data_IF_924018231512
#
_entry.id   IF_924018231512
#
_cell.length_a   1.000
_cell.length_b   1.000
_cell.length_c   1.000
_cell.angle_alpha   90.00
_cell.angle_beta   90.00
_cell.angle_gamma   90.00
#
_symmetry.space_group_name_H-M   'P 1'
#
loop_
_entity.id
_entity.type
_entity.pdbx_description
1 polymer ?
#
# COMPACT_ATOMS: atom_id res chain seq x y z
N UNK A 1 -56.54 6.44 -11.84
CA UNK A 1 -55.21 5.62 -11.21
C UNK A 1 -53.90 6.11 -12.12
N UNK A 2 -52.96 6.92 -11.10
CA UNK A 2 -51.68 6.84 -11.79
C UNK A 2 -50.75 6.47 -10.32
N UNK A 3 -50.09 5.02 -10.75
CA UNK A 3 -49.60 4.66 -9.60
C UNK A 3 -47.95 5.40 -9.88
N UNK A 4 -47.40 5.76 -9.23
CA UNK A 4 -45.64 6.47 -9.08
C UNK A 4 -45.29 4.99 -9.49
N UNK A 5 -44.57 4.44 -10.83
CA UNK A 5 -43.04 4.27 -10.50
C UNK A 5 -41.89 4.63 -9.93
N UNK A 6 -41.81 3.85 -8.57
CA UNK A 6 -40.53 3.91 -8.11
C UNK A 6 -39.44 3.06 -8.64
N UNK A 7 -38.57 3.92 -9.15
CA UNK A 7 -37.03 3.44 -9.65
C UNK A 7 -36.21 3.04 -8.37
N UNK A 8 -36.19 2.15 -7.96
CA UNK A 8 -35.16 2.10 -6.68
C UNK A 8 -33.41 1.63 -7.14
N UNK A 9 -32.85 2.08 -7.30
CA UNK A 9 -31.35 2.01 -7.67
C UNK A 9 -30.72 1.27 -6.54
N UNK A 10 -30.82 0.30 -6.22
CA UNK A 10 -30.16 -0.87 -5.23
C UNK A 10 -28.57 -0.57 -5.69
N UNK A 11 -27.73 -0.01 -4.20
CA UNK A 11 -26.80 -0.39 -3.71
C UNK A 11 -25.47 -0.73 -4.73
N UNK A 12 -24.41 0.31 -4.72
CA UNK A 12 -23.29 -0.40 -4.95
C UNK A 12 -22.83 -1.47 -4.07
N UNK A 13 -22.70 -2.65 -4.54
CA UNK A 13 -22.35 -3.78 -3.71
C UNK A 13 -20.74 -3.18 -3.19
N UNK A 14 -20.56 -3.13 -2.27
CA UNK A 14 -19.25 -3.28 -1.51
C UNK A 14 -18.48 -4.53 -1.93
N UNK A 15 -17.82 -4.59 -2.69
CA UNK A 15 -17.00 -6.02 -3.09
C UNK A 15 -15.90 -5.90 -2.40
N UNK A 16 -15.67 -6.83 -0.99
CA UNK A 16 -14.56 -7.12 -0.09
C UNK A 16 -13.68 -7.05 -1.25
N UNK A 17 -12.51 -5.72 -0.66
CA UNK A 17 -11.37 -6.16 -1.42
C UNK A 17 -10.71 -7.37 -0.84
N UNK A 18 -9.96 -8.10 -2.24
CA UNK A 18 -9.43 -9.24 -1.20
C UNK A 18 -8.42 -8.57 -0.77
N UNK A 19 -8.02 -8.94 1.06
CA UNK A 19 -7.05 -8.97 1.53
C UNK A 19 -5.94 -9.36 0.58
N UNK A 20 -4.84 -8.56 0.16
CA UNK A 20 -3.77 -8.77 -0.54
C UNK A 20 -2.58 -9.69 0.73
N UNK A 21 -2.97 -11.05 0.53
CA UNK A 21 -1.71 -11.76 1.22
C UNK A 21 -0.51 -12.53 1.09
N UNK A 22 0.80 -12.25 1.30
CA UNK A 22 2.18 -12.33 0.83
C UNK A 22 2.09 -13.76 1.40
N UNK A 23 2.08 -14.82 1.13
CA UNK A 23 2.18 -16.28 2.29
C UNK A 23 3.79 -16.33 2.06
N UNK A 24 4.17 -16.66 3.24
CA UNK A 24 5.59 -16.82 3.86
C UNK A 24 6.34 -15.19 4.67
N UNK A 25 5.64 -14.38 4.09
CA UNK A 25 5.52 -12.99 4.85
C UNK A 25 5.29 -12.83 6.10
N UNK A 26 6.68 -11.89 6.74
CA UNK A 26 6.61 -12.11 8.01
C UNK A 26 6.40 -9.98 8.20
N UNK A 27 5.25 -9.81 8.59
CA UNK A 27 4.80 -8.40 9.01
C UNK A 27 5.37 -7.53 10.10
N UNK A 28 5.92 -8.39 11.35
CA UNK A 28 6.82 -7.90 12.41
C UNK A 28 8.23 -7.68 11.77
N UNK A 29 8.52 -8.04 10.93
CA UNK A 29 9.75 -7.73 10.30
C UNK A 29 9.85 -6.73 9.49
N UNK A 30 8.15 -6.95 8.69
CA UNK A 30 8.47 -5.60 7.76
C UNK A 30 8.62 -4.28 8.64
N UNK A 31 7.67 -4.37 9.39
CA UNK A 31 7.89 -2.90 9.98
C UNK A 31 9.56 -3.17 10.25
N UNK A 32 10.19 -3.94 11.44
CA UNK A 32 11.34 -3.61 11.02
C UNK A 32 12.34 -3.30 10.45
N UNK A 33 12.53 -3.68 9.08
CA UNK A 33 12.80 -3.51 8.09
C UNK A 33 12.82 -1.53 7.54
N UNK A 34 10.98 -1.61 7.25
CA UNK A 34 10.59 -0.11 7.29
C UNK A 34 11.37 1.14 8.27
N UNK A 35 11.42 0.73 9.60
CA UNK A 35 12.28 1.09 10.20
C UNK A 35 13.87 2.18 9.76
N UNK A 36 14.47 0.27 9.58
CA UNK A 36 15.72 0.78 9.30
C UNK A 36 15.79 1.03 8.04
N UNK A 37 15.36 1.16 6.89
CA UNK A 37 15.80 1.64 5.54
C UNK A 37 14.82 3.36 5.39
N UNK A 38 14.75 3.34 6.46
CA UNK A 38 14.29 4.81 6.61
C UNK A 38 13.02 5.42 6.05
N UNK A 39 12.00 4.25 5.68
CA UNK A 39 11.19 5.06 5.04
C UNK A 39 9.96 5.93 5.44
N UNK A 40 10.55 5.83 6.92
CA UNK A 40 9.29 7.17 7.39
C UNK A 40 10.03 8.56 7.35
N UNK A 41 11.21 8.95 6.77
CA UNK A 41 11.49 9.81 6.21
C UNK A 41 10.89 10.69 5.06
N UNK A 42 9.88 9.71 4.68
CA UNK A 42 9.20 10.36 3.25
C UNK A 42 7.62 9.95 3.30
N UNK A 43 7.49 9.14 4.53
CA UNK A 43 6.08 8.64 4.43
C UNK A 43 5.58 8.87 5.70
N UNK A 44 4.59 8.87 5.94
CA UNK A 44 3.83 8.98 7.73
C UNK A 44 3.33 7.20 7.44
N UNK A 45 3.85 6.46 8.55
CA UNK A 45 3.26 5.00 8.09
C UNK A 45 2.88 4.84 9.72
N UNK A 46 1.51 4.02 10.19
CA UNK A 46 0.92 3.99 11.38
C UNK A 46 2.20 2.45 11.95
N UNK A 47 2.60 2.87 13.14
CA UNK A 47 3.75 1.81 13.71
C UNK A 47 5.02 2.31 13.61
N UNK A 48 5.21 3.54 12.71
CA UNK A 48 6.74 4.42 12.81
C UNK A 48 6.00 5.63 13.46
N UNK A 49 6.64 5.76 14.55
CA UNK A 49 6.28 7.22 15.54
C UNK A 49 7.49 8.29 14.86
N UNK A 50 8.53 8.02 14.47
CA UNK A 50 10.15 9.28 14.17
C UNK A 50 10.86 8.40 13.24
N UNK A 51 11.31 8.71 11.76
CA UNK A 51 10.61 10.11 11.13
C UNK A 51 9.31 9.49 10.88
N UNK A 52 8.58 10.82 10.41
CA UNK A 52 7.02 10.82 10.13
C UNK A 52 6.77 12.24 8.97
N UNK A 53 7.62 11.43 7.62
CA UNK A 53 7.97 12.34 6.17
C UNK A 53 6.08 12.61 5.68
N UNK A 54 6.43 13.91 5.09
CA UNK A 54 4.92 14.02 4.11
C UNK A 54 5.33 14.26 2.66
N UNK A 55 6.41 13.61 2.21
CA UNK A 55 6.72 14.21 0.71
C UNK A 55 6.00 13.60 0.31
N UNK A 56 6.27 11.80 0.92
CA UNK A 56 5.56 10.49 0.04
C UNK A 56 3.92 10.31 0.66
N UNK A 57 3.59 11.15 1.61
CA UNK A 57 1.93 10.76 1.65
C UNK A 57 1.87 10.04 2.62
N UNK A 58 0.75 9.68 3.61
CA UNK A 58 0.02 8.27 4.82
C UNK A 58 0.35 7.50 3.99
N UNK A 59 1.11 6.22 4.16
CA UNK A 59 0.97 5.09 3.98
C UNK A 59 -0.40 4.15 4.91
N UNK A 60 -1.10 5.15 5.54
CA UNK A 60 -2.50 4.68 6.06
C UNK A 60 -3.40 4.15 4.94
N UNK A 61 -4.02 2.76 5.05
CA UNK A 61 -4.94 2.33 4.37
C UNK A 61 -4.73 2.20 3.25
N UNK A 62 -3.20 1.74 3.07
CA UNK A 62 -2.70 1.45 1.52
C UNK A 62 -3.36 -0.12 0.86
N UNK A 63 -3.66 -0.82 1.40
CA UNK A 63 -4.72 -2.12 1.43
C UNK A 63 -6.06 -1.78 0.84
N UNK A 64 -6.54 -0.89 0.89
CA UNK A 64 -7.85 -0.16 0.33
C UNK A 64 -7.45 0.67 -1.09
N UNK A 65 -5.81 0.89 -1.39
CA UNK A 65 -5.80 1.65 -2.52
C UNK A 65 -6.09 1.50 -3.61
N UNK A 66 -6.04 1.42 -4.95
CA UNK A 66 -6.28 1.01 -5.81
C UNK A 66 -5.17 0.82 -7.23
N UNK A 67 -4.26 1.75 -6.62
CA UNK A 67 -3.41 2.02 -7.32
C UNK A 67 -1.89 2.21 -6.43
N UNK A 68 -0.97 1.43 -6.49
CA UNK A 68 0.57 2.18 -6.13
C UNK A 68 1.12 3.74 -6.85
N UNK A 69 1.18 4.49 -6.02
CA UNK A 69 1.80 6.01 -6.61
C UNK A 69 1.08 6.53 -7.83
N UNK A 70 -0.32 6.32 -7.50
CA UNK A 70 -1.32 6.53 -8.60
C UNK A 70 -1.23 5.90 -10.06
N UNK A 71 -0.07 4.74 -10.21
CA UNK A 71 0.24 4.68 -11.66
C UNK A 71 0.14 3.46 -11.74
N UNK A 72 0.81 2.13 -11.17
CA UNK A 72 0.61 0.64 -11.40
C UNK A 72 -0.85 0.43 -10.64
N UNK A 73 -1.45 -1.14 -10.91
CA UNK A 73 -2.33 -1.53 -10.05
C UNK A 73 -1.73 -2.24 -8.69
N UNK A 74 -2.21 -1.82 -7.75
CA UNK A 74 -1.97 -1.76 -6.11
C UNK A 74 -2.31 -3.56 -6.13
N UNK A 75 -1.15 -3.91 -6.55
CA UNK A 75 -0.99 -6.10 -6.71
C UNK A 75 0.19 -6.51 -5.82
N UNK A 76 0.33 -7.37 -4.98
CA UNK A 76 2.02 -8.07 -4.36
C UNK A 76 3.24 -8.10 -5.21
N UNK A 77 2.99 -9.05 -6.51
CA UNK A 77 4.22 -8.81 -6.90
C UNK A 77 4.65 -7.20 -7.87
N UNK A 78 3.40 -6.38 -7.66
CA UNK A 78 4.31 -5.39 -8.29
C UNK A 78 4.08 -4.50 -7.06
N UNK A 79 3.93 -4.49 -5.74
CA UNK A 79 4.22 -3.94 -4.78
C UNK A 79 5.75 -4.07 -4.35
N UNK A 80 6.30 -5.41 -4.60
CA UNK A 80 7.26 -5.92 -4.54
C UNK A 80 8.68 -5.40 -5.28
N UNK A 81 8.23 -5.39 -6.91
CA UNK A 81 9.03 -4.85 -7.57
C UNK A 81 9.11 -2.92 -7.12
N UNK A 82 8.05 -2.38 -6.85
CA UNK A 82 7.91 -0.79 -6.80
C UNK A 82 8.86 -0.81 -5.01
N UNK A 83 8.59 -1.58 -3.98
CA UNK A 83 9.62 -1.14 -3.05
C UNK A 83 11.28 -1.55 -3.09
N UNK A 84 11.44 -2.82 -4.18
CA UNK A 84 12.55 -2.70 -4.89
C UNK A 84 13.37 -1.86 -5.73
N UNK A 85 12.82 -1.38 -6.15
CA UNK A 85 13.61 -0.28 -7.61
C UNK A 85 12.40 0.42 -8.30
N UNK A 86 11.65 1.56 -7.66
CA UNK A 86 10.76 2.84 -8.15
C UNK A 86 10.98 2.94 -8.93
N UNK A 87 12.32 3.86 -9.21
CA UNK A 87 13.04 4.42 -10.26
C UNK A 87 13.07 3.63 -11.05
N UNK A 88 13.35 2.22 -11.39
CA UNK A 88 13.15 1.43 -12.74
C UNK A 88 11.91 1.38 -13.16
N UNK A 89 10.80 1.37 -12.31
CA UNK A 89 9.56 1.38 -13.33
C UNK A 89 8.91 2.87 -13.64
N UNK A 90 8.92 3.65 -12.40
CA UNK A 90 8.72 5.45 -12.76
C UNK A 90 10.15 6.42 -12.44
N UNK A 91 10.95 6.22 -13.95
CA UNK A 91 12.10 7.18 -13.99
C UNK A 91 12.14 8.56 -13.02
N UNK A 92 10.58 8.76 -13.26
CA UNK A 92 10.39 10.59 -12.64
C UNK A 92 10.03 10.42 -11.14
N UNK A 93 10.05 9.31 -10.84
CA UNK A 93 9.42 9.50 -9.56
C UNK A 93 10.54 9.83 -8.60
N UNK A 94 10.34 10.49 -7.17
CA UNK A 94 11.56 10.75 -6.26
C UNK A 94 11.57 9.98 -4.76
N UNK A 95 10.79 8.53 -4.81
CA UNK A 95 11.07 7.46 -3.87
C UNK A 95 12.39 6.94 -4.61
N UNK A 96 13.46 6.77 -3.61
CA UNK A 96 14.96 6.07 -4.12
C UNK A 96 14.58 5.22 -4.81
N UNK A 97 15.64 4.10 -5.17
CA UNK A 97 15.61 2.84 -5.47
C UNK A 97 16.42 2.29 -3.89
N UNK A 98 15.81 0.96 -3.64
CA UNK A 98 15.99 0.58 -2.44
C UNK A 98 17.53 -0.68 -2.04
N UNK A 99 17.45 -1.21 -1.21
CA UNK A 99 18.66 -2.06 -0.82
C UNK A 99 17.67 -3.35 -0.81
N UNK A 100 16.55 -3.58 -0.69
CA UNK A 100 15.94 -4.75 -0.05
C UNK A 100 16.06 -5.86 -0.99
N UNK A 101 16.08 -6.70 -0.35
CA UNK A 101 16.38 -8.06 -0.93
C UNK A 101 15.13 -8.34 -1.13
N UNK A 102 14.59 -9.30 -2.08
CA UNK A 102 13.17 -9.44 -2.50
C UNK A 102 12.43 -9.99 -1.54
N UNK A 103 12.81 -11.01 0.18
CA UNK A 103 12.19 -11.55 0.98
C UNK A 103 11.87 -9.95 2.07
N UNK A 104 13.17 -9.34 1.82
CA UNK A 104 12.64 -7.91 3.10
C UNK A 104 11.61 -7.25 2.30
N UNK A 105 11.43 -7.35 0.96
CA UNK A 105 10.42 -6.29 0.36
C UNK A 105 9.29 -6.94 0.59
N UNK A 106 9.02 -8.53 0.13
CA UNK A 106 7.94 -8.88 0.66
C UNK A 106 7.39 -8.69 2.30
N UNK A 107 7.92 -9.03 3.31
CA UNK A 107 7.82 -8.57 4.70
C UNK A 107 7.37 -7.27 4.80
N UNK A 108 7.76 -6.18 4.25
CA UNK A 108 7.45 -4.75 4.12
C UNK A 108 5.70 -4.78 3.75
N UNK A 109 6.21 -5.03 1.85
CA UNK A 109 4.69 -5.14 1.47
C UNK A 109 3.66 -6.31 2.33
N UNK A 110 3.87 -6.93 3.32
CA UNK A 110 2.81 -7.36 4.06
C UNK A 110 2.58 -6.75 5.28
N UNK A 111 3.49 -5.92 5.44
CA UNK A 111 3.29 -4.95 6.69
C UNK A 111 2.59 -3.99 6.13
N UNK A 112 2.82 -3.35 5.39
CA UNK A 112 1.96 -2.42 4.61
C UNK A 112 0.22 -2.39 4.21
N UNK A 113 0.24 -3.86 3.38
CA UNK A 113 -1.07 -4.47 3.26
C UNK A 113 -1.60 -4.52 4.78
N UNK A 114 -1.30 -4.90 5.47
CA UNK A 114 -1.94 -5.53 7.15
C UNK A 114 -2.71 -3.90 7.97
N UNK A 115 -2.05 -2.66 6.80
CA UNK A 115 -2.73 -1.55 7.68
C UNK A 115 -4.45 -1.21 7.30
N UNK A 116 -5.04 -0.99 8.22
CA UNK A 116 -5.95 -0.60 8.15
C UNK A 116 -6.65 1.28 7.80
N UNK A 117 -7.69 1.96 7.34
CA UNK A 117 -7.72 3.00 8.07
C UNK A 117 -8.55 2.76 9.35
N UNK A 118 -7.60 3.94 10.12
CA UNK A 118 -8.79 3.84 11.49
C UNK A 118 -9.90 4.69 10.98
#
# INVERSE_FOLDING_TARGET
MIGLAGVTLVACADKPVPSRQLTGANPTEGLRVIQAEGCGTCHRIPGVQWPRGAVGGSLDNLQAQAMIAGRFPNRPDVMVAWLRDAPAMAPDTAMPASRLTQDQARDVAAYLYSLDAD
#
